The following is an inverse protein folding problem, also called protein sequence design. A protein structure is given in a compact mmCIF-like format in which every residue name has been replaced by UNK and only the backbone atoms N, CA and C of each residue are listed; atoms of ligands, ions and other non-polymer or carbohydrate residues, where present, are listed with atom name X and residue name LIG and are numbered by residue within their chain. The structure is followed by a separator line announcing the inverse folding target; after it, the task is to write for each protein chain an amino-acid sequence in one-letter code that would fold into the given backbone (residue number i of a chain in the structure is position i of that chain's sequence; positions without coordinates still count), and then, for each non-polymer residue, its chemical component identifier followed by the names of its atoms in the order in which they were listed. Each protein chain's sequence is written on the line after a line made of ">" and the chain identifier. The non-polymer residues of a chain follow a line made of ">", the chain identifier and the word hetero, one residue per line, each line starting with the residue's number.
data_IF_012698377088
#
_entry.id   IF_012698377088
#
_cell.length_a   1.000
_cell.length_b   1.000
_cell.length_c   1.000
_cell.angle_alpha   90.00
_cell.angle_beta   90.00
_cell.angle_gamma   90.00
#
_symmetry.space_group_name_H-M   'P 1'
#
loop_
_entity.id
_entity.type
_entity.pdbx_description
1 polymer ?
#
# COMPACT_ATOMS: atom_id res chain seq x y z
N UNK A 1 -27.31 -6.11 22.06
CA UNK A 1 -28.01 -6.30 21.04
C UNK A 1 -28.31 -4.97 19.79
N UNK A 2 -28.02 -4.90 19.09
CA UNK A 2 -27.72 -4.40 18.00
C UNK A 2 -27.08 -3.01 17.85
N UNK A 3 -25.44 -3.04 17.84
CA UNK A 3 -24.72 -2.44 17.73
C UNK A 3 -23.45 -2.36 16.63
N UNK A 4 -24.11 -3.71 15.58
CA UNK A 4 -23.23 -4.06 14.57
C UNK A 4 -23.82 -3.47 13.27
N UNK A 5 -25.20 -2.49 13.26
CA UNK A 5 -25.40 -1.69 12.18
C UNK A 5 -24.77 -0.43 11.87
N UNK A 6 -23.92 0.19 11.67
CA UNK A 6 -23.65 1.37 11.74
C UNK A 6 -22.28 1.39 11.37
N UNK A 7 -21.42 0.68 10.84
CA UNK A 7 -20.36 0.74 9.70
C UNK A 7 -20.90 0.30 7.67
N UNK A 8 -21.30 2.07 7.99
CA UNK A 8 -21.88 2.56 7.06
C UNK A 8 -20.75 2.63 5.97
N UNK A 9 -20.30 1.32 5.39
CA UNK A 9 -20.02 1.20 3.95
C UNK A 9 -19.55 1.97 3.51
N UNK A 10 -17.77 2.99 3.65
CA UNK A 10 -17.81 4.15 2.44
C UNK A 10 -18.09 3.91 1.02
N UNK A 11 -19.24 4.38 0.57
CA UNK A 11 -19.61 4.59 -0.82
C UNK A 11 -18.27 4.89 -1.33
N UNK A 12 -18.67 3.61 -2.69
CA UNK A 12 -17.03 3.69 -3.56
C UNK A 12 -17.02 5.70 -4.25
N UNK A 13 -17.85 6.35 -4.58
CA UNK A 13 -17.79 7.25 -4.49
C UNK A 13 -16.99 8.27 -3.51
N UNK A 14 -17.20 8.21 -2.26
CA UNK A 14 -16.56 8.36 -1.22
C UNK A 14 -14.95 8.18 -0.77
N UNK A 15 -14.53 7.15 -1.67
CA UNK A 15 -13.31 6.50 -1.73
C UNK A 15 -13.12 6.82 -2.32
N UNK A 16 -13.20 7.43 -3.70
CA UNK A 16 -12.69 7.93 -4.82
C UNK A 16 -12.64 9.58 -4.57
N UNK A 17 -13.22 10.11 -3.80
CA UNK A 17 -13.07 11.44 -2.90
C UNK A 17 -11.99 11.69 -2.26
N UNK A 18 -12.14 10.75 -1.11
CA UNK A 18 -10.91 10.55 -0.28
C UNK A 18 -9.62 10.40 -1.01
N UNK A 19 -9.23 9.55 -1.75
CA UNK A 19 -8.14 9.01 -2.83
C UNK A 19 -7.70 10.42 -3.93
N UNK A 20 -8.74 10.90 -4.53
CA UNK A 20 -8.19 12.39 -5.27
C UNK A 20 -7.70 13.48 -4.13
N UNK A 21 -8.28 13.35 -2.84
CA UNK A 21 -8.04 14.47 -2.04
C UNK A 21 -6.83 14.43 -1.30
N UNK A 22 -5.77 13.21 -1.49
CA UNK A 22 -4.55 12.54 -0.68
C UNK A 22 -3.82 13.25 -2.47
N UNK A 23 -3.95 12.69 -3.34
CA UNK A 23 -3.27 12.87 -4.22
C UNK A 23 -3.28 14.32 -4.35
N UNK A 24 -4.11 15.29 -4.66
CA UNK A 24 -4.20 16.45 -4.40
C UNK A 24 -3.32 16.88 -3.97
N UNK A 25 -3.07 16.96 -2.80
CA UNK A 25 -2.63 17.45 -1.45
C UNK A 25 -0.71 17.06 -2.10
N UNK A 26 -1.00 15.64 -1.99
CA UNK A 26 0.15 15.46 -2.39
C UNK A 26 1.29 16.16 -3.56
N UNK A 27 0.58 15.94 -4.84
CA UNK A 27 0.96 16.67 -6.41
C UNK A 27 1.39 18.30 -5.89
N UNK A 28 0.37 19.00 -4.80
CA UNK A 28 0.73 20.23 -4.81
C UNK A 28 1.90 20.68 -3.56
N UNK A 29 2.36 19.50 -2.83
CA UNK A 29 3.06 19.34 -1.72
C UNK A 29 4.46 19.78 -2.23
N UNK A 30 4.63 18.89 -3.06
CA UNK A 30 5.97 18.28 -3.55
C UNK A 30 6.24 18.28 -5.71
N UNK A 31 7.01 19.25 -5.69
CA UNK A 31 7.09 18.91 -7.90
C UNK A 31 8.32 17.42 -8.06
N UNK A 32 9.10 17.24 -6.74
CA UNK A 32 9.52 16.22 -6.72
C UNK A 32 8.84 14.85 -6.83
N UNK A 33 7.76 14.77 -5.52
CA UNK A 33 6.62 13.42 -5.56
C UNK A 33 6.33 13.45 -6.92
N UNK A 34 5.86 14.28 -7.80
CA UNK A 34 5.40 14.22 -8.73
C UNK A 34 6.08 13.68 -9.90
N UNK A 35 7.57 14.10 -10.11
CA UNK A 35 8.42 13.26 -10.91
C UNK A 35 9.03 11.98 -10.61
N UNK A 36 9.19 11.94 -8.89
CA UNK A 36 9.09 10.41 -8.57
C UNK A 36 8.02 9.41 -9.21
N UNK A 37 7.00 9.66 -8.79
CA UNK A 37 5.45 9.44 -9.00
C UNK A 37 5.44 8.65 -10.69
N UNK A 38 5.65 9.61 -11.43
CA UNK A 38 5.52 9.47 -13.09
C UNK A 38 6.60 8.57 -13.41
N UNK A 39 8.26 8.65 -12.83
CA UNK A 39 9.10 8.03 -13.26
C UNK A 39 8.87 6.48 -12.80
N UNK A 40 8.73 6.44 -11.42
CA UNK A 40 8.09 4.90 -10.79
C UNK A 40 6.93 4.27 -11.87
N UNK A 41 6.01 4.40 -12.38
CA UNK A 41 5.36 4.37 -13.15
C UNK A 41 5.68 3.87 -14.65
N UNK A 42 6.96 4.66 -15.24
CA UNK A 42 6.56 4.38 -16.21
C UNK A 42 8.25 3.57 -15.92
N UNK A 43 9.24 3.64 -15.00
CA UNK A 43 10.29 2.57 -15.03
C UNK A 43 10.15 0.87 -14.69
N UNK A 44 8.45 1.21 -13.74
CA UNK A 44 8.12 0.00 -13.45
C UNK A 44 6.83 -1.23 -14.41
N UNK A 45 6.29 -0.85 -15.34
CA UNK A 45 6.21 -0.54 -16.73
C UNK A 45 7.06 -1.42 -17.60
N UNK A 46 8.29 -0.60 -18.07
CA UNK A 46 9.22 -1.16 -18.61
C UNK A 46 10.04 -2.14 -18.33
N UNK A 47 10.15 -2.12 -17.32
CA UNK A 47 11.06 -3.06 -16.79
C UNK A 47 10.68 -4.53 -17.52
N UNK A 48 9.49 -5.12 -16.89
CA UNK A 48 8.61 -6.24 -17.39
C UNK A 48 9.20 -6.81 -18.55
N UNK A 49 8.84 -5.46 -19.80
CA UNK A 49 8.20 -5.76 -21.22
C UNK A 49 9.73 -5.78 -21.70
N UNK A 50 10.68 -5.51 -21.12
CA UNK A 50 12.11 -5.78 -21.84
C UNK A 50 12.08 -6.65 -21.09
N UNK A 51 12.14 -7.47 -20.66
CA UNK A 51 12.23 -9.21 -19.89
C UNK A 51 11.66 -9.58 -20.85
N UNK A 52 9.72 -9.75 -20.98
CA UNK A 52 9.16 -10.00 -22.26
C UNK A 52 9.88 -10.40 -23.51
N UNK A 53 10.70 -9.36 -24.09
CA UNK A 53 11.54 -9.37 -25.55
C UNK A 53 12.37 -10.56 -25.20
N UNK A 54 13.45 -10.38 -24.48
CA UNK A 54 14.39 -11.12 -24.09
C UNK A 54 14.60 -12.82 -24.57
N UNK A 55 12.90 -13.44 -24.34
CA UNK A 55 12.69 -14.93 -24.76
C UNK A 55 12.68 -14.82 -26.49
N UNK A 56 12.21 -13.78 -26.79
CA UNK A 56 11.88 -13.84 -27.90
C UNK A 56 12.50 -12.89 -28.92
N UNK A 57 14.04 -12.39 -28.78
CA UNK A 57 15.41 -11.93 -29.40
C UNK A 57 15.93 -13.47 -29.76
N UNK A 58 15.98 -14.11 -27.94
CA UNK A 58 16.63 -15.30 -28.69
C UNK A 58 16.16 -16.68 -29.54
N UNK A 59 14.65 -16.49 -29.58
CA UNK A 59 14.23 -16.98 -30.69
C UNK A 59 14.26 -17.12 -31.86
N UNK A 60 14.31 -15.53 -32.38
CA UNK A 60 14.58 -15.10 -33.30
C UNK A 60 16.08 -15.46 -33.95
N UNK A 61 17.06 -14.82 -32.97
CA UNK A 61 18.20 -15.20 -33.86
C UNK A 61 18.55 -16.65 -33.76
N UNK A 62 18.38 -17.78 -32.92
CA UNK A 62 18.56 -19.12 -33.71
C UNK A 62 18.00 -19.44 -34.71
N UNK A 63 16.63 -18.95 -34.69
CA UNK A 63 15.90 -19.50 -36.00
C UNK A 63 16.52 -19.21 -37.63
N UNK A 64 16.66 -17.88 -37.66
CA UNK A 64 17.03 -16.90 -38.49
C UNK A 64 18.05 -16.53 -38.90
N UNK A 65 19.16 -16.05 -37.98
CA UNK A 65 20.44 -15.38 -38.35
C UNK A 65 21.41 -16.49 -37.95
N UNK A 66 21.38 -17.66 -37.08
CA UNK A 66 22.15 -18.50 -37.05
C UNK A 66 23.79 -18.17 -36.75
N UNK A 67 24.08 -16.90 -35.90
CA UNK A 67 25.33 -15.90 -35.90
C UNK A 67 25.39 -16.04 -34.32
N UNK A 68 26.13 -17.58 -33.66
CA UNK A 68 26.27 -16.86 -32.58
C UNK A 68 27.40 -16.01 -32.12
N UNK A 69 28.05 -15.17 -32.41
CA UNK A 69 28.44 -14.03 -32.27
C UNK A 69 27.17 -12.83 -31.76
N UNK A 70 26.88 -12.73 -32.89
CA UNK A 70 25.88 -11.48 -32.92
C UNK A 70 24.93 -11.76 -31.99
N UNK A 71 24.23 -12.93 -31.74
CA UNK A 71 22.85 -13.65 -30.74
C UNK A 71 23.84 -13.29 -29.59
N UNK A 72 24.80 -13.28 -28.92
CA UNK A 72 25.43 -13.10 -27.87
C UNK A 72 25.50 -11.68 -27.37
N UNK A 73 26.06 -10.58 -28.30
CA UNK A 73 25.69 -9.30 -28.44
C UNK A 73 24.60 -8.47 -27.73
N UNK A 74 23.80 -9.41 -28.99
CA UNK A 74 22.49 -8.63 -28.14
C UNK A 74 21.48 -8.91 -27.93
N UNK A 75 21.75 -10.05 -27.21
CA UNK A 75 21.28 -10.75 -25.86
C UNK A 75 21.92 -9.84 -24.65
N UNK A 76 23.51 -9.66 -24.74
CA UNK A 76 24.06 -9.15 -23.73
C UNK A 76 23.68 -7.56 -23.59
N UNK A 77 23.56 -7.11 -24.50
CA UNK A 77 22.79 -5.37 -24.66
C UNK A 77 21.47 -5.34 -23.92
N UNK A 78 20.72 -6.75 -24.21
CA UNK A 78 19.14 -6.87 -23.77
C UNK A 78 19.09 -6.83 -22.08
N UNK A 79 19.89 -7.86 -21.61
CA UNK A 79 20.28 -8.06 -20.55
C UNK A 79 20.43 -6.47 -19.71
N UNK A 80 21.66 -6.39 -20.33
CA UNK A 80 22.23 -4.64 -19.47
C UNK A 80 21.19 -4.01 -19.57
N UNK A 81 20.25 -3.61 -20.65
CA UNK A 81 19.22 -2.52 -20.42
C UNK A 81 18.21 -2.79 -19.41
N UNK A 82 18.05 -3.89 -19.52
CA UNK A 82 16.76 -4.76 -18.18
C UNK A 82 17.22 -4.77 -16.78
N UNK A 83 18.89 -4.28 -16.77
CA UNK A 83 19.62 -4.55 -15.13
C UNK A 83 19.42 -2.73 -15.22
N UNK A 84 19.79 -2.06 -15.84
CA UNK A 84 19.71 -0.42 -15.69
C UNK A 84 18.88 -0.14 -15.54
N UNK A 85 17.06 -0.42 -16.23
CA UNK A 85 16.03 -0.17 -16.46
C UNK A 85 15.27 -0.65 -14.75
N UNK A 86 15.53 -2.12 -14.34
CA UNK A 86 15.22 -2.65 -13.25
C UNK A 86 15.72 -1.92 -12.07
N UNK A 87 17.17 -1.40 -11.85
CA UNK A 87 17.95 -0.85 -10.82
C UNK A 87 17.27 0.64 -10.46
N UNK A 88 17.04 1.48 -11.85
CA UNK A 88 16.56 2.46 -12.10
C UNK A 88 14.73 2.60 -11.15
N UNK A 89 14.59 1.49 -11.41
CA UNK A 89 12.73 1.34 -10.98
C UNK A 89 12.80 1.15 -9.37
N UNK A 90 13.69 0.68 -8.88
CA UNK A 90 14.30 0.06 -7.28
C UNK A 90 14.59 1.33 -6.75
N UNK A 91 15.60 2.14 -7.52
CA UNK A 91 15.97 3.16 -6.81
C UNK A 91 14.88 4.51 -6.24
N UNK A 92 14.42 4.32 -7.75
CA UNK A 92 12.81 5.26 -7.94
C UNK A 92 11.96 4.89 -6.92
N UNK A 93 11.35 3.69 -6.35
CA UNK A 93 10.33 3.31 -5.70
C UNK A 93 10.86 3.81 -4.36
N UNK A 94 12.29 3.28 -4.05
CA UNK A 94 12.61 3.87 -3.12
C UNK A 94 12.76 5.58 -2.47
N UNK A 95 12.96 5.86 -3.22
CA UNK A 95 12.66 7.67 -3.13
C UNK A 95 11.16 7.93 -3.24
N UNK A 96 10.44 7.71 -4.08
CA UNK A 96 8.77 7.56 -3.72
C UNK A 96 8.50 7.30 -2.37
N UNK A 97 8.93 6.05 -1.92
CA UNK A 97 8.41 5.75 -0.45
C UNK A 97 9.19 6.99 0.80
N UNK A 98 10.27 7.66 0.48
CA UNK A 98 10.75 8.53 1.08
C UNK A 98 9.51 9.84 0.86
N UNK A 99 9.15 9.78 -0.37
CA UNK A 99 8.57 11.26 -0.48
C UNK A 99 7.41 11.06 0.45
N UNK A 100 6.36 9.87 0.34
CA UNK A 100 5.52 9.75 0.79
C UNK A 100 5.44 9.52 2.00
N UNK A 101 6.36 9.20 3.14
CA UNK A 101 6.54 9.43 4.34
C UNK A 101 6.86 10.75 4.66
N UNK A 102 7.65 11.71 4.31
CA UNK A 102 7.65 12.62 4.05
C UNK A 102 6.31 14.01 4.02
N UNK A 103 5.43 13.53 2.78
CA UNK A 103 3.81 14.41 2.45
C UNK A 103 3.19 13.80 3.93
N UNK A 104 3.47 12.71 4.27
CA UNK A 104 2.11 12.12 5.39
C UNK A 104 2.40 12.93 6.44
N UNK A 105 3.86 13.24 7.04
CA UNK A 105 4.35 13.82 8.40
C UNK A 105 4.27 14.81 8.07
N UNK A 106 5.01 15.92 6.91
CA UNK A 106 4.70 17.45 6.76
C UNK A 106 3.23 18.01 6.64
N UNK A 107 1.91 17.44 5.61
CA UNK A 107 1.24 17.69 5.36
C UNK A 107 0.03 17.45 6.34
N UNK A 108 -0.32 15.91 6.22
CA UNK A 108 -1.13 15.74 6.82
C UNK A 108 -0.74 15.48 8.02
N UNK A 109 0.18 15.10 8.73
CA UNK A 109 0.25 15.31 10.39
C UNK A 109 0.13 16.97 10.94
N UNK A 110 0.43 17.61 9.88
CA UNK A 110 0.67 19.19 10.53
C UNK A 110 -0.74 19.64 10.37
N UNK A 111 -1.52 19.31 9.69
CA UNK A 111 -2.52 19.38 9.06
C UNK A 111 -3.55 18.69 10.19
N UNK A 112 -3.29 17.78 10.47
CA UNK A 112 -4.26 17.06 11.85
C UNK A 112 -3.72 17.72 13.21
N UNK A 113 -2.45 18.25 13.19
CA UNK A 113 -2.43 18.64 14.81
C UNK A 113 -3.12 20.54 14.83
N UNK A 114 -2.55 21.18 13.61
CA UNK A 114 -3.30 22.24 14.17
C UNK A 114 -5.01 22.10 13.96
N UNK A 115 -5.68 21.38 13.36
CA UNK A 115 -7.13 21.31 13.85
C UNK A 115 -7.31 20.28 14.75
N UNK A 116 -6.77 19.78 15.33
CA UNK A 116 -7.05 19.77 17.07
C UNK A 116 -6.68 20.56 17.80
N UNK A 117 -5.60 21.61 17.58
CA UNK A 117 -5.96 22.56 18.29
C UNK A 117 -6.38 23.37 18.24
N UNK A 118 -7.54 24.01 16.93
CA UNK A 118 -8.21 25.01 16.63
C UNK A 118 -9.44 24.39 16.96
N UNK A 119 -10.11 23.44 17.44
CA UNK A 119 -11.28 22.37 17.36
C UNK A 119 -12.27 22.93 18.99
N UNK A 120 -12.86 23.07 19.17
CA UNK A 120 -13.77 23.24 19.88
C UNK A 120 -13.75 22.19 20.64
N UNK A 121 -12.91 22.77 22.80
CA UNK A 121 -12.72 21.63 23.54
C UNK A 121 -14.05 20.68 24.01
N UNK A 122 -15.28 21.53 23.50
CA UNK A 122 -16.33 20.78 23.76
C UNK A 122 -16.95 19.36 22.73
N UNK A 123 -16.13 19.42 21.93
CA UNK A 123 -16.46 18.31 20.48
C UNK A 123 -15.20 17.79 20.68
N UNK A 124 -14.11 17.90 21.29
CA UNK A 124 -13.14 17.26 21.41
C UNK A 124 -13.22 16.40 22.84
N UNK A 125 -14.07 16.94 23.81
CA UNK A 125 -14.48 16.03 25.19
C UNK A 125 -15.56 15.01 24.92
N UNK A 126 -15.91 14.97 23.63
CA UNK A 126 -17.39 14.02 23.74
C UNK A 126 -16.69 12.71 22.87
N UNK A 127 -17.80 11.97 22.94
CA UNK A 127 -17.44 10.43 22.64
C UNK A 127 -17.34 10.64 21.21
N UNK A 128 -17.91 11.09 20.64
CA UNK A 128 -17.68 11.50 18.71
C UNK A 128 -16.63 12.13 18.03
N UNK A 129 -16.30 13.00 18.63
CA UNK A 129 -15.05 14.11 18.45
C UNK A 129 -13.52 13.06 19.39
N UNK A 130 -13.49 12.40 20.18
CA UNK A 130 -12.87 10.88 20.67
C UNK A 130 -12.26 10.04 19.50
N UNK A 131 -13.77 9.67 19.04
CA UNK A 131 -13.46 8.34 17.90
C UNK A 131 -13.18 9.14 16.99
N UNK A 132 -13.65 10.10 16.55
CA UNK A 132 -12.75 10.56 15.36
C UNK A 132 -11.37 11.19 15.10
N UNK A 133 -11.02 11.96 16.37
CA UNK A 133 -9.26 11.68 16.47
C UNK A 133 -8.56 10.17 16.36
N UNK A 134 -9.06 9.61 16.91
CA UNK A 134 -8.41 7.92 16.97
C UNK A 134 -8.53 7.51 15.68
N UNK A 135 -9.54 8.39 14.72
CA UNK A 135 -9.64 7.30 13.17
C UNK A 135 -8.40 7.98 12.54
N UNK A 136 -8.66 9.63 12.63
CA UNK A 136 -7.64 10.54 12.25
C UNK A 136 -6.29 9.97 12.46
N UNK A 137 -5.81 9.61 13.84
CA UNK A 137 -4.60 9.22 14.43
C UNK A 137 -4.16 8.01 13.74
N UNK A 138 -4.83 7.24 13.83
CA UNK A 138 -4.78 5.47 12.92
C UNK A 138 -4.21 5.81 11.37
N UNK A 139 -4.98 6.68 11.25
CA UNK A 139 -4.81 6.32 9.45
C UNK A 139 -3.24 7.43 9.05
N UNK A 140 -2.78 8.06 10.14
CA UNK A 140 -1.39 9.04 9.92
C UNK A 140 -0.41 7.78 10.79
N UNK A 141 -0.45 6.99 12.06
CA UNK A 141 0.47 6.12 13.07
C UNK A 141 1.33 5.56 11.84
N UNK A 142 1.16 4.96 10.46
CA UNK A 142 2.20 4.20 10.16
C UNK A 142 2.19 3.67 8.57
N UNK A 143 3.58 4.05 7.74
CA UNK A 143 3.42 3.47 6.80
C UNK A 143 2.80 2.55 5.94
N UNK A 144 2.14 1.49 7.01
CA UNK A 144 1.34 -0.04 6.57
C UNK A 144 -0.19 0.71 6.43
N UNK A 145 -0.73 1.59 6.84
CA UNK A 145 -2.10 2.09 6.99
C UNK A 145 -2.31 3.59 6.54
N UNK A 146 -3.72 4.20 5.96
CA UNK A 146 -4.46 5.06 6.01
C UNK A 146 -4.00 5.73 4.50
N UNK A 147 -3.07 6.61 4.94
CA UNK A 147 -2.91 7.59 3.64
C UNK A 147 -1.26 7.14 2.92
N UNK A 148 -0.60 6.64 3.85
CA UNK A 148 0.52 6.32 2.75
C UNK A 148 0.23 5.15 2.14
N UNK A 149 -0.66 4.15 2.69
CA UNK A 149 -0.95 3.01 1.91
C UNK A 149 -1.49 3.14 0.88
N UNK A 150 -2.43 4.19 0.44
CA UNK A 150 -3.34 4.86 -0.31
C UNK A 150 -2.48 5.55 -1.56
N UNK A 151 -1.56 5.78 -1.03
CA UNK A 151 -0.72 6.45 -1.79
C UNK A 151 0.69 5.17 -2.70
N UNK A 152 1.01 4.46 -1.88
CA UNK A 152 1.58 3.16 -2.10
C UNK A 152 1.03 2.59 -3.12
N UNK A 153 -0.56 2.21 -3.20
CA UNK A 153 -1.15 1.07 -3.78
C UNK A 153 -1.73 1.67 -4.92
N UNK A 154 -1.90 3.16 -4.94
CA UNK A 154 -2.73 3.82 -6.24
C UNK A 154 -2.58 3.72 -7.26
N UNK A 155 -0.80 4.06 -7.69
CA UNK A 155 0.44 3.53 -8.28
C UNK A 155 0.55 1.98 -8.98
N UNK A 156 0.80 1.48 -7.65
CA UNK A 156 1.06 -0.05 -7.79
C UNK A 156 -0.25 -0.58 -8.80
N UNK A 157 -1.77 -0.60 -8.08
CA UNK A 157 -2.42 -0.56 -9.38
C UNK A 157 -2.60 -0.17 -10.82
N UNK A 158 -2.13 1.04 -10.74
CA UNK A 158 -2.09 1.63 -12.21
C UNK A 158 -0.78 0.88 -13.23
N UNK A 159 -0.12 0.42 -12.67
CA UNK A 159 0.76 -0.31 -13.20
C UNK A 159 0.97 -1.32 -13.24
N UNK A 160 0.06 -2.15 -12.32
CA UNK A 160 -0.44 -3.58 -12.71
C UNK A 160 -1.44 -3.28 -14.11
N UNK A 161 -2.37 -2.82 -13.93
CA UNK A 161 -3.52 -2.58 -14.67
C UNK A 161 -2.97 -2.28 -16.04
N UNK A 162 -1.94 -1.48 -15.92
CA UNK A 162 -1.40 -0.88 -17.45
C UNK A 162 -0.58 -2.07 -18.13
N UNK A 163 0.44 -2.72 -17.28
CA UNK A 163 1.13 -4.02 -17.87
C UNK A 163 -0.26 -5.20 -17.83
N UNK A 164 -1.32 -5.13 -17.44
CA UNK A 164 -1.92 -6.19 -17.86
C UNK A 164 -2.59 -6.10 -19.82
N UNK A 165 -2.74 -4.58 -19.75
CA UNK A 165 -3.49 -4.70 -21.02
C UNK A 165 -2.28 -4.65 -22.11
N UNK A 166 -0.82 -4.45 -21.35
CA UNK A 166 0.38 -4.52 -22.68
C UNK A 166 0.94 -5.88 -23.35
N UNK A 167 0.46 -6.68 -21.74
CA UNK A 167 0.53 -8.41 -22.12
C UNK A 167 -0.58 -8.98 -22.74
N UNK A 168 -1.85 -8.23 -22.60
CA UNK A 168 -2.98 -8.97 -23.03
C UNK A 168 -2.80 -8.52 -24.45
N UNK A 169 -2.64 -7.55 -25.14
CA UNK A 169 -1.84 -6.57 -26.52
C UNK A 169 -0.90 -7.70 -27.19
N UNK A 170 -0.28 -7.75 -26.20
CA UNK A 170 1.20 -8.78 -26.74
C UNK A 170 1.08 -9.98 -27.41
N UNK A 171 0.14 -10.96 -26.29
CA UNK A 171 0.11 -11.92 -25.88
C UNK A 171 -1.25 -12.29 -27.24
N UNK A 172 -1.67 -11.69 -27.73
CA UNK A 172 -2.70 -11.86 -28.69
C UNK A 172 -2.31 -11.62 -29.93
N UNK A 173 -0.86 -11.20 -30.31
CA UNK A 173 -0.57 -11.11 -31.54
C UNK A 173 -0.06 -12.90 -31.74
N UNK A 174 0.25 -13.49 -30.62
CA UNK A 174 1.34 -14.94 -30.77
C UNK A 174 -0.54 -15.81 -31.14
N UNK A 175 -0.87 -16.07 -30.07
CA UNK A 175 -2.22 -16.77 -29.97
C UNK A 175 -3.40 -16.51 -28.88
N UNK A 176 -4.42 -16.41 -29.14
CA UNK A 176 -6.12 -16.58 -28.57
C UNK A 176 -5.69 -17.31 -27.43
N UNK A 177 -5.28 -18.53 -27.35
CA UNK A 177 -5.41 -19.69 -26.75
C UNK A 177 -4.16 -19.28 -25.26
N UNK A 178 -3.17 -18.44 -25.44
CA UNK A 178 -2.34 -17.67 -24.72
C UNK A 178 -3.41 -16.60 -23.70
N UNK A 179 -4.11 -16.05 -23.58
CA UNK A 179 -5.04 -14.50 -23.51
C UNK A 179 -5.78 -15.45 -22.53
N UNK A 180 -6.75 -16.89 -22.71
CA UNK A 180 -7.32 -17.29 -22.68
C UNK A 180 -6.74 -17.49 -21.05
N UNK A 181 -5.84 -17.99 -21.13
CA UNK A 181 -5.00 -18.92 -19.78
C UNK A 181 -4.74 -17.83 -18.79
N UNK A 182 -4.01 -16.48 -19.53
CA UNK A 182 -3.74 -15.38 -19.09
C UNK A 182 -5.12 -14.88 -18.10
N UNK A 183 -6.01 -14.46 -18.79
CA UNK A 183 -7.56 -14.05 -18.24
C UNK A 183 -7.91 -14.87 -16.79
N UNK A 184 -7.84 -16.68 -17.23
CA UNK A 184 -7.93 -17.40 -16.60
C UNK A 184 -7.06 -17.23 -14.81
N UNK A 185 -6.26 -17.00 -14.87
CA UNK A 185 -4.79 -17.05 -13.87
C UNK A 185 -5.34 -16.27 -13.15
N UNK A 186 -5.61 -14.40 -13.96
CA UNK A 186 -6.49 -13.48 -13.26
C UNK A 186 -7.16 -13.23 -12.31
N UNK A 187 -8.17 -14.17 -12.89
CA UNK A 187 -9.77 -13.91 -12.02
C UNK A 187 -9.11 -15.47 -10.80
N UNK A 188 -8.63 -16.39 -11.21
CA UNK A 188 -8.11 -17.02 -10.45
C UNK A 188 -7.42 -16.09 -9.18
N UNK A 189 -6.45 -15.56 -9.02
CA UNK A 189 -5.80 -14.45 -8.21
C UNK A 189 -6.51 -13.74 -7.39
N UNK A 190 -7.44 -13.16 -8.80
CA UNK A 190 -8.38 -12.14 -7.61
C UNK A 190 -9.54 -12.55 -6.86
N UNK A 191 -9.74 -14.35 -7.36
CA UNK A 191 -10.96 -14.80 -6.24
C UNK A 191 -10.32 -15.50 -4.97
N UNK A 192 -9.12 -15.51 -5.39
CA UNK A 192 -7.81 -16.00 -3.88
C UNK A 192 -7.67 -15.07 -3.17
N UNK A 193 -7.18 -13.68 -3.60
CA UNK A 193 -7.17 -12.68 -2.83
C UNK A 193 -8.23 -11.69 -2.44
N UNK A 194 -9.57 -12.15 -2.79
CA UNK A 194 -10.69 -12.13 -2.06
C UNK A 194 -10.90 -13.15 -0.65
N UNK A 195 -10.53 -14.26 -1.13
CA UNK A 195 -10.84 -15.13 -0.53
C UNK A 195 -9.46 -14.97 1.01
N UNK A 196 -8.90 -14.84 0.69
CA UNK A 196 -8.17 -14.38 1.67
C UNK A 196 -8.18 -13.15 2.56
N UNK A 197 -8.70 -12.27 2.39
CA UNK A 197 -8.99 -10.65 2.59
C UNK A 197 -9.93 -11.13 3.44
N UNK A 198 -11.11 -12.48 3.43
CA UNK A 198 -12.64 -12.28 3.85
C UNK A 198 -12.02 -13.16 5.10
N UNK A 199 -10.78 -14.00 5.20
CA UNK A 199 -10.30 -14.93 6.35
C UNK A 199 -9.45 -14.14 7.50
N UNK A 200 -8.31 -13.14 6.69
CA UNK A 200 -7.68 -12.55 7.17
C UNK A 200 -8.84 -10.80 8.34
N UNK A 201 -9.95 -10.75 7.74
CA UNK A 201 -10.87 -9.70 8.51
C UNK A 201 -11.45 -10.72 9.40
N UNK A 202 -12.14 -12.01 9.00
CA UNK A 202 -12.69 -12.78 9.79
C UNK A 202 -11.42 -13.02 11.35
N UNK A 203 -10.14 -13.21 11.09
CA UNK A 203 -9.29 -12.84 11.92
C UNK A 203 -9.09 -11.79 12.76
N UNK A 204 -9.25 -10.95 12.17
CA UNK A 204 -8.49 -9.81 13.01
C UNK A 204 -9.75 -9.13 14.05
N UNK A 205 -11.32 -9.55 13.21
CA UNK A 205 -12.29 -9.28 14.24
C UNK A 205 -12.32 -10.37 15.48
N UNK A 206 -11.66 -11.29 15.41
CA UNK A 206 -11.03 -12.18 16.06
C UNK A 206 -10.17 -11.77 17.88
N UNK A 207 -9.21 -11.27 17.07
CA UNK A 207 -7.73 -11.37 17.53
C UNK A 207 -8.21 -9.55 17.89
N UNK A 208 -9.18 -9.03 17.43
CA UNK A 208 -9.10 -7.14 17.93
C UNK A 208 -9.66 -7.06 19.27
N UNK A 209 -10.35 -7.96 20.11
CA UNK A 209 -10.76 -8.41 21.71
C UNK A 209 -9.55 -8.46 22.11
N UNK A 210 -8.42 -9.18 21.74
CA UNK A 210 -7.50 -9.53 22.95
C UNK A 210 -6.50 -8.20 23.01
N UNK A 211 -6.24 -7.33 21.72
CA UNK A 211 -5.67 -6.72 21.73
C UNK A 211 -5.85 -4.90 22.09
N UNK A 212 -7.94 -5.65 22.08
CA UNK A 212 -8.18 -4.07 23.49
C UNK A 212 -7.89 -4.51 24.76
N UNK A 213 -8.08 -5.48 24.97
CA UNK A 213 -7.58 -5.92 26.22
C UNK A 213 -6.13 -5.48 27.29
N UNK A 214 -5.09 -6.21 25.76
CA UNK A 214 -4.04 -5.93 25.72
C UNK A 214 -3.56 -4.45 26.02
N UNK A 215 -3.66 -3.28 25.06
CA UNK A 215 -3.78 -2.22 25.04
C UNK A 215 -4.23 -1.49 26.54
N UNK A 216 -5.61 -2.04 26.98
CA UNK A 216 -6.46 -1.53 27.81
C UNK A 216 -5.42 -1.75 29.18
N UNK A 217 -4.89 -2.77 29.42
CA UNK A 217 -3.61 -3.43 30.54
C UNK A 217 -2.31 -2.69 30.38
N UNK A 218 -1.74 -2.25 29.40
CA UNK A 218 -0.33 -1.65 28.95
C UNK A 218 -0.59 0.03 29.62
N UNK A 219 -2.13 0.20 28.82
CA UNK A 219 -2.19 2.00 29.08
C UNK A 219 -2.79 1.97 31.13
N UNK A 220 -3.34 0.86 31.58
CA UNK A 220 -3.48 0.84 33.00
C UNK A 220 -2.02 1.12 34.08
N UNK A 221 -1.40 0.00 33.72
CA UNK A 221 -0.13 -0.39 33.84
C UNK A 221 1.13 1.15 33.88
N UNK A 222 1.18 1.10 32.50
CA UNK A 222 1.59 2.48 33.03
C UNK A 222 1.38 3.86 33.35
N UNK A 223 0.04 3.74 33.69
CA UNK A 223 -1.04 5.48 34.42
C UNK A 223 -0.54 4.47 35.97
N UNK A 224 -0.30 3.46 36.21
CA UNK A 224 -0.08 3.13 37.80
C UNK A 224 1.25 3.27 38.13
N UNK A 225 1.92 2.98 37.11
CA UNK A 225 3.54 3.79 37.01
C UNK A 225 3.97 4.26 37.18
N UNK A 226 3.21 5.67 36.74
CA UNK A 226 3.47 7.43 36.78
C UNK A 226 2.89 7.55 38.16
N UNK A 227 2.16 7.20 38.58
CA UNK A 227 1.47 7.21 39.70
C UNK A 227 2.21 6.93 41.16
N UNK A 228 2.72 6.05 40.83
CA UNK A 228 3.34 5.58 42.42
C UNK A 228 4.82 5.52 42.69
N UNK A 229 5.25 6.82 43.68
CA UNK A 229 6.59 6.81 43.96
C UNK A 229 7.33 5.99 44.75
N UNK A 230 6.38 5.05 44.91
CA UNK A 230 7.16 3.17 45.03
C UNK A 230 6.81 2.40 44.24
N UNK A 231 7.67 1.75 43.12
CA UNK A 231 7.17 0.87 42.25
C UNK A 231 6.77 -0.74 42.36
N UNK A 232 6.38 -0.75 43.68
CA UNK A 232 5.73 -1.94 43.83
C UNK A 232 4.59 -2.41 43.95
N UNK A 233 3.81 -3.25 42.46
CA UNK A 233 2.77 -3.56 42.56
C UNK A 233 2.61 -4.93 43.74
N UNK A 234 1.82 -4.53 44.36
CA UNK A 234 0.88 -5.65 45.96
C UNK A 234 0.45 -6.50 45.20
N UNK A 235 0.24 -7.79 45.35
CA UNK A 235 0.11 -8.68 44.84
C UNK A 235 -1.82 -8.76 45.06
N UNK A 236 -2.22 -8.26 45.37
CA UNK A 236 -3.86 -7.75 46.04
C UNK A 236 -4.78 -6.89 45.16
N UNK A 237 -3.67 -6.66 44.61
CA UNK A 237 -4.51 -5.69 42.82
C UNK A 237 -4.60 -6.65 41.21
N UNK A 238 -3.95 -7.69 41.32
CA UNK A 238 -4.02 -8.28 40.30
C UNK A 238 -5.96 -8.60 39.89
N UNK A 239 -6.35 -8.50 38.87
CA UNK A 239 -7.71 -9.11 38.78
C UNK A 239 -8.24 -10.72 38.88
N UNK A 240 -8.50 -11.17 39.31
CA UNK A 240 -8.60 -12.74 39.35
C UNK A 240 -8.98 -12.73 37.56
N UNK A 241 -8.29 -13.73 36.62
CA UNK A 241 -8.35 -14.04 35.36
C UNK A 241 -9.31 -15.67 35.85
N UNK A 242 -10.41 -15.92 35.98
CA UNK A 242 -10.87 -16.97 35.20
C UNK A 242 -11.61 -16.56 33.88
#
# INVERSE_FOLDING_TARGET
>A
MNKEKDRKEASIKESFKAINYIFKIAFHSSKKYVFFFVTYILTSILAPLVLLFIPTLAVYFLSVEKNLTKFAIYLSIAFAAYIGISGTSHYVSSRYDIENTLIRLKDFFTAFINKSLVCDYRYYEEKQGKEDRKKAEHCLDSNWLGVELIMKDVPLFLINFLSLIIYIASSSLVSYQIVLIMLAMVIANFLLGYLSTLIYNKYIDRTGKSYNRIDYLYRTSKNEWGNTTTGVLTPSKLPKML
#
